data_IF_505525242010
#
_entry.id   IF_505525242010
#
_cell.length_a   1.000
_cell.length_b   1.000
_cell.length_c   1.000
_cell.angle_alpha   90.00
_cell.angle_beta   90.00
_cell.angle_gamma   90.00
#
_symmetry.space_group_name_H-M   'P 1'
#
loop_
_entity.id
_entity.type
_entity.pdbx_description
1 polymer ?
#
# COMPACT_ATOMS: atom_id res chain seq x y z
N UNK A 1 -19.29 0.81 -4.16
CA UNK A 1 -18.37 1.76 -5.09
C UNK A 1 -17.25 0.17 -5.34
N UNK A 2 -17.17 0.08 -6.88
CA UNK A 2 -16.42 -0.71 -7.00
C UNK A 2 -14.94 -0.84 -6.92
N UNK A 3 -14.59 0.68 -6.93
CA UNK A 3 -13.19 0.65 -6.45
C UNK A 3 -12.80 0.35 -5.09
N UNK A 4 -13.91 0.10 -4.00
CA UNK A 4 -13.56 -0.56 -2.80
C UNK A 4 -13.32 -2.26 -2.87
N UNK A 5 -13.27 -2.55 -3.60
CA UNK A 5 -13.86 -3.87 -4.12
C UNK A 5 -11.97 -4.55 -3.82
N UNK A 6 -11.09 -3.43 -4.21
CA UNK A 6 -9.46 -3.87 -4.33
C UNK A 6 -8.97 -3.43 -3.54
N UNK A 7 -9.79 -2.40 -2.38
CA UNK A 7 -8.91 -1.66 -1.12
C UNK A 7 -8.52 -2.41 -0.46
N UNK A 8 -7.42 -2.77 -0.06
CA UNK A 8 -6.84 -3.80 1.10
C UNK A 8 -6.47 -3.00 2.10
N UNK A 9 -6.79 -3.55 4.05
CA UNK A 9 -7.04 -3.20 4.46
C UNK A 9 -5.97 -4.01 5.44
N UNK A 10 -4.96 -3.09 6.07
CA UNK A 10 -4.03 -4.26 7.03
C UNK A 10 -3.48 -3.38 8.35
N UNK A 11 -3.76 -4.14 9.15
CA UNK A 11 -3.53 -3.93 10.50
C UNK A 11 -2.02 -4.81 11.24
N UNK A 12 -1.64 -4.08 12.06
CA UNK A 12 -0.14 -3.94 12.63
C UNK A 12 0.02 -3.65 14.10
N UNK A 13 -0.25 -4.32 14.80
CA UNK A 13 0.39 -3.95 16.28
C UNK A 13 2.32 -3.46 16.35
N UNK A 14 2.05 -2.49 16.55
CA UNK A 14 3.80 -1.72 16.99
C UNK A 14 4.45 -2.52 17.58
N UNK A 15 4.70 -3.92 17.83
CA UNK A 15 5.71 -3.87 19.21
C UNK A 15 7.20 -3.83 18.89
N UNK A 16 7.83 -3.99 19.69
CA UNK A 16 9.20 -3.45 20.04
C UNK A 16 10.31 -4.34 19.09
N UNK A 17 10.51 -5.16 18.38
CA UNK A 17 10.67 -5.55 17.37
C UNK A 17 10.28 -4.55 15.95
N UNK A 18 9.23 -4.10 15.70
CA UNK A 18 9.31 -3.09 14.60
C UNK A 18 9.77 -1.83 14.93
N UNK A 19 10.30 -1.76 15.83
CA UNK A 19 10.66 -0.02 16.97
C UNK A 19 11.91 0.02 16.10
N UNK A 20 12.25 1.19 16.24
CA UNK A 20 13.54 1.76 16.02
C UNK A 20 14.24 2.22 17.62
N UNK A 21 15.34 2.74 17.92
CA UNK A 21 15.62 3.25 19.30
C UNK A 21 15.37 4.37 19.98
N UNK A 22 13.96 5.03 19.35
CA UNK A 22 13.40 6.02 20.15
C UNK A 22 11.52 5.42 20.21
N UNK A 23 11.59 4.16 20.58
CA UNK A 23 10.92 3.71 20.52
C UNK A 23 9.24 4.15 19.68
N UNK A 24 9.87 4.01 18.54
CA UNK A 24 8.45 4.23 17.60
C UNK A 24 9.00 3.19 16.22
N UNK A 25 8.00 3.02 15.60
CA UNK A 25 8.07 2.46 14.53
C UNK A 25 9.24 2.66 13.19
N UNK A 26 9.87 1.03 13.27
CA UNK A 26 11.66 1.91 12.28
C UNK A 26 10.89 1.78 10.74
N UNK A 27 11.16 3.14 10.32
CA UNK A 27 10.75 3.16 8.69
C UNK A 27 11.00 2.48 7.55
N UNK A 28 11.82 1.37 7.39
CA UNK A 28 11.88 0.27 6.50
C UNK A 28 10.85 -0.50 7.32
N UNK A 29 10.45 -0.78 8.42
CA UNK A 29 9.41 -1.55 8.40
C UNK A 29 8.07 -0.91 8.47
N UNK A 30 7.84 -0.03 8.31
CA UNK A 30 6.91 1.13 7.94
C UNK A 30 6.96 0.35 6.77
N UNK A 31 7.60 0.79 5.63
CA UNK A 31 7.90 0.95 3.80
C UNK A 31 7.33 -0.74 3.88
N UNK A 32 8.41 -1.60 4.82
CA UNK A 32 7.55 -2.93 3.91
C UNK A 32 6.52 -3.14 4.10
N UNK A 33 5.99 -2.89 5.35
CA UNK A 33 4.03 -3.53 5.27
C UNK A 33 3.23 -2.04 4.10
N UNK A 34 3.93 -1.13 4.44
CA UNK A 34 3.22 -0.69 3.08
C UNK A 34 3.17 -1.82 1.69
N UNK A 35 4.57 -1.65 1.37
CA UNK A 35 4.59 -2.52 0.02
C UNK A 35 3.81 -3.85 0.08
N UNK A 36 3.71 -4.49 0.99
CA UNK A 36 2.43 -5.52 1.32
C UNK A 36 1.26 -5.53 1.00
N UNK A 37 0.55 -4.24 1.35
CA UNK A 37 -0.58 -3.62 1.33
C UNK A 37 -0.79 -3.10 -0.39
N UNK A 38 0.40 -2.39 -0.74
CA UNK A 38 0.21 -2.05 -2.41
C UNK A 38 0.35 -3.27 -2.83
N UNK A 39 0.93 -4.68 -2.64
CA UNK A 39 0.94 -5.61 -3.56
C UNK A 39 0.08 -6.34 -3.71
N UNK A 40 -0.77 -6.30 -2.19
CA UNK A 40 -2.06 -6.88 -2.46
C UNK A 40 -2.96 -6.38 -2.96
N UNK A 41 -3.54 -5.28 -2.82
CA UNK A 41 -4.52 -4.26 -3.52
C UNK A 41 -4.32 -4.34 -5.28
N UNK A 42 -3.31 -4.54 -5.70
CA UNK A 42 -2.81 -4.07 -6.86
C UNK A 42 -2.89 -5.87 -7.61
N UNK A 43 -2.78 -6.67 -6.66
CA UNK A 43 -3.19 -8.35 -7.17
C UNK A 43 -4.53 -8.40 -7.41
N UNK A 44 -5.34 -8.01 -6.92
CA UNK A 44 -6.60 -8.34 -6.18
C UNK A 44 -7.46 -8.03 -7.54
N UNK A 45 -6.27 -6.15 -7.96
CA UNK A 45 -7.39 -5.54 -8.98
C UNK A 45 -6.59 -6.29 -10.19
N UNK A 46 -5.53 -6.45 -10.60
CA UNK A 46 -5.08 -7.18 -11.92
C UNK A 46 -6.08 -8.94 -12.07
N UNK A 47 -5.74 -9.29 -11.24
CA UNK A 47 -6.46 -10.63 -11.03
C UNK A 47 -5.01 -11.79 -11.77
N UNK A 48 -3.73 -11.72 -11.18
CA UNK A 48 -2.99 -12.41 -11.91
C UNK A 48 -1.72 -11.49 -11.06
N UNK A 49 -0.42 -12.12 -11.07
CA UNK A 49 0.34 -11.48 -10.44
C UNK A 49 1.32 -10.32 -11.04
N UNK A 50 1.89 -9.83 -10.19
CA UNK A 50 2.03 -8.26 -10.03
C UNK A 50 3.46 -8.28 -9.40
N UNK A 51 4.46 -6.79 -10.40
CA UNK A 51 5.67 -7.24 -9.32
C UNK A 51 5.46 -5.09 -9.08
N UNK A 52 6.48 -5.27 -7.93
CA UNK A 52 6.97 -3.66 -8.06
C UNK A 52 8.01 -2.98 -9.02
N UNK A 53 7.19 -2.04 -9.33
CA UNK A 53 8.60 -1.31 -11.04
C UNK A 53 9.24 -0.11 -10.00
N UNK A 54 8.31 0.72 -8.70
CA UNK A 54 8.63 1.95 -8.24
C UNK A 54 7.83 2.02 -6.95
N UNK A 55 8.78 2.79 -6.34
CA UNK A 55 7.95 3.80 -5.14
C UNK A 55 7.98 5.47 -5.57
N UNK A 56 6.73 5.77 -5.14
CA UNK A 56 6.94 7.70 -5.01
C UNK A 56 6.35 8.15 -4.10
N UNK A 57 6.59 9.31 -3.37
CA UNK A 57 6.48 10.12 -2.90
C UNK A 57 6.05 9.33 -1.53
N UNK A 58 6.55 8.95 -0.70
CA UNK A 58 6.47 8.14 0.60
C UNK A 58 7.27 9.01 1.62
N UNK A 59 6.16 9.06 2.42
CA UNK A 59 6.42 10.34 3.41
C UNK A 59 5.93 9.37 4.82
N UNK A 60 6.78 9.70 6.49
CA UNK A 60 6.65 9.69 7.29
C UNK A 60 6.30 11.03 7.93
N UNK A 61 4.67 11.24 8.16
CA UNK A 61 4.35 12.22 8.59
C UNK A 61 4.62 12.65 9.85
N UNK A 62 4.78 11.37 11.14
CA UNK A 62 4.82 11.11 12.50
C UNK A 62 5.47 9.98 12.82
N UNK A 63 5.58 9.91 13.97
CA UNK A 63 6.02 8.90 14.84
C UNK A 63 4.79 7.70 14.70
N UNK A 64 5.07 6.65 14.72
CA UNK A 64 4.07 5.20 15.34
C UNK A 64 4.62 5.13 16.64
N UNK A 65 4.37 5.55 17.74
CA UNK A 65 4.75 4.59 18.82
C UNK A 65 4.50 3.81 19.22
N UNK A 66 5.17 2.61 19.86
CA UNK A 66 5.17 1.25 20.03
C UNK A 66 3.82 1.21 20.91
N UNK A 67 3.03 -0.12 20.56
CA UNK A 67 1.96 -0.16 21.42
C UNK A 67 0.63 0.47 20.41
N UNK A 68 0.94 1.22 19.83
CA UNK A 68 -0.16 1.26 18.93
C UNK A 68 -0.62 0.82 17.70
N UNK A 69 -1.62 0.83 16.96
CA UNK A 69 -2.29 0.21 16.10
C UNK A 69 -1.78 0.76 14.52
N UNK A 70 -1.33 0.04 13.73
CA UNK A 70 -1.15 0.74 12.39
C UNK A 70 -2.00 0.15 11.56
N UNK A 71 -2.86 1.19 10.92
CA UNK A 71 -4.12 0.88 10.00
C UNK A 71 -3.59 0.98 8.92
N UNK A 72 -3.25 0.39 8.01
CA UNK A 72 -2.60 0.63 6.38
C UNK A 72 -3.98 0.35 5.81
N UNK A 73 -4.74 1.40 4.55
CA UNK A 73 -5.12 1.45 3.48
C UNK A 73 -4.60 1.32 2.31
N UNK A 74 -4.70 0.75 1.79
CA UNK A 74 -4.24 0.48 -0.50
C UNK A 74 -5.39 0.70 -1.18
N UNK A 75 -5.22 1.00 -2.30
CA UNK A 75 -6.15 1.09 -3.19
C UNK A 75 -5.68 1.47 -4.45
N UNK A 76 -5.66 0.83 -5.63
CA UNK A 76 -5.49 1.14 -6.80
C UNK A 76 -6.77 2.26 -7.52
N UNK A 77 -5.54 4.05 -7.94
CA UNK A 77 -6.08 5.01 -8.02
C UNK A 77 -5.78 5.42 -9.54
N UNK A 78 -4.75 4.43 -10.26
CA UNK A 78 -4.90 4.87 -11.51
C UNK A 78 -4.08 4.05 -12.26
N UNK A 79 -5.13 3.20 -13.52
CA UNK A 79 -4.19 2.07 -13.90
C UNK A 79 -4.12 2.61 -15.74
N UNK A 80 -2.79 1.79 -16.31
CA UNK A 80 -2.08 2.35 -17.22
C UNK A 80 -2.84 0.96 -17.95
N UNK A 81 -1.81 0.78 -19.00
CA UNK A 81 -1.94 -0.70 -19.85
C UNK A 81 -1.81 -1.65 -19.25
N UNK A 82 -0.21 -1.86 -18.65
CA UNK A 82 -0.74 -3.28 -17.71
C UNK A 82 0.33 -2.49 -16.55
N UNK A 83 0.20 -1.34 -15.98
CA UNK A 83 0.33 -0.63 -14.73
C UNK A 83 -0.61 -0.01 -13.87
N UNK A 84 -0.04 -0.34 -12.86
CA UNK A 84 -1.33 0.48 -11.79
C UNK A 84 -0.29 1.07 -10.50
N UNK A 85 -1.08 2.37 -10.30
CA UNK A 85 -0.54 2.79 -9.16
C UNK A 85 -1.59 2.87 -7.94
N UNK A 86 -0.93 2.42 -6.86
CA UNK A 86 -1.44 2.27 -5.52
C UNK A 86 -1.26 3.10 -4.69
N UNK A 87 -2.25 3.77 -3.99
CA UNK A 87 -1.98 4.75 -2.82
C UNK A 87 -2.06 3.87 -1.77
N UNK A 88 -1.14 4.20 -0.38
CA UNK A 88 -1.49 3.65 0.54
C UNK A 88 -1.22 4.91 1.25
N UNK A 89 -2.37 4.39 2.77
CA UNK A 89 -2.22 5.35 3.76
C UNK A 89 -2.12 4.40 4.79
N UNK A 90 -1.62 5.23 6.01
CA UNK A 90 -1.63 4.94 7.10
C UNK A 90 -1.65 5.61 8.97
N UNK A 91 -2.18 5.15 9.08
CA UNK A 91 -2.88 5.71 10.53
C UNK A 91 -2.29 4.99 12.04
N UNK A 92 -2.04 5.79 12.74
CA UNK A 92 -1.82 4.93 14.16
C UNK A 92 -2.84 5.69 14.81
N UNK A 93 -2.92 4.34 15.75
CA UNK A 93 -4.28 4.60 16.70
C UNK A 93 -3.94 3.85 17.83
N UNK A 94 -4.65 4.33 18.81
CA UNK A 94 -4.48 3.39 20.38
C UNK A 94 -5.48 3.72 21.42
N UNK A 95 -6.43 4.03 22.32
CA UNK A 95 -6.85 4.25 22.84
C UNK A 95 -6.83 5.64 23.66
N UNK A 96 -5.68 5.80 23.85
CA UNK A 96 -5.15 7.08 24.66
C UNK A 96 -4.38 8.00 23.84
N UNK A 97 -4.34 7.18 22.08
CA UNK A 97 -3.68 8.04 21.57
C UNK A 97 -4.71 8.95 20.36
N UNK A 98 -6.08 8.09 20.11
CA UNK A 98 -6.41 8.91 19.41
C UNK A 98 -6.19 8.26 17.85
N UNK A 99 -6.25 9.11 16.57
CA UNK A 99 -5.84 8.67 15.77
C UNK A 99 -5.16 9.43 14.58
N UNK A 100 -3.80 9.33 14.22
CA UNK A 100 -3.55 9.79 13.31
C UNK A 100 -3.13 9.50 12.03
N UNK A 101 -2.76 10.20 11.01
CA UNK A 101 -2.43 9.80 9.82
C UNK A 101 -1.16 9.82 9.90
N UNK A 102 0.00 8.59 9.76
CA UNK A 102 1.44 8.53 9.99
C UNK A 102 2.15 8.49 9.02
N UNK A 103 1.48 7.88 7.71
CA UNK A 103 2.62 7.67 6.70
C UNK A 103 1.43 7.48 4.92
N UNK A 104 2.11 7.95 4.06
CA UNK A 104 1.64 8.18 2.63
C UNK A 104 2.66 7.09 1.29
N UNK A 105 2.22 7.01 0.32
CA UNK A 105 3.06 6.49 -0.54
C UNK A 105 2.16 6.24 -1.78
N UNK A 106 2.85 5.95 -2.72
CA UNK A 106 2.30 5.53 -4.18
C UNK A 106 3.24 4.53 -4.58
N UNK A 107 2.86 3.77 -5.07
CA UNK A 107 3.33 2.31 -5.52
C UNK A 107 2.96 1.75 -6.51
N UNK A 108 4.09 1.82 -7.66
CA UNK A 108 4.02 1.53 -8.79
C UNK A 108 3.94 0.27 -9.00
N UNK A 109 2.91 -0.41 -9.69
CA UNK A 109 3.04 -1.69 -9.77
C UNK A 109 2.48 -2.41 -11.65
N UNK A 110 3.09 -3.36 -11.67
CA UNK A 110 3.34 -4.20 -13.11
C UNK A 110 2.35 -5.23 -13.01
N UNK A 111 1.60 -5.86 -13.83
CA UNK A 111 0.76 -6.90 -14.05
C UNK A 111 1.77 -7.77 -15.04
N UNK A 112 1.98 -8.84 -14.76
CA UNK A 112 3.10 -9.57 -15.30
C UNK A 112 2.55 -11.05 -15.50
N UNK A 113 2.82 -11.78 -16.30
CA UNK A 113 2.40 -13.41 -16.83
C UNK A 113 3.86 -13.99 -16.27
N UNK A 114 3.61 -15.46 -16.79
CA UNK A 114 4.39 -16.80 -16.11
C UNK A 114 6.05 -16.17 -16.36
N UNK A 115 6.24 -15.83 -17.26
CA UNK A 115 7.62 -15.44 -18.03
C UNK A 115 8.17 -13.83 -17.07
N UNK A 116 7.29 -13.28 -16.29
CA UNK A 116 7.90 -12.24 -15.85
C UNK A 116 7.86 -10.74 -16.73
N UNK A 117 7.10 -10.94 -17.65
CA UNK A 117 7.20 -9.90 -19.04
C UNK A 117 5.44 -9.32 -18.71
N UNK A 118 5.25 -7.74 -18.62
CA UNK A 118 4.33 -6.80 -18.29
C UNK A 118 3.29 -7.59 -19.42
N UNK A 119 1.72 -7.58 -18.77
CA UNK A 119 0.50 -8.27 -19.61
C UNK A 119 -0.28 -6.89 -19.46
N UNK A 120 -1.08 -6.96 -20.71
CA UNK A 120 -2.54 -5.75 -20.33
C UNK A 120 -3.22 -6.05 -19.56
N UNK A 121 -3.71 -5.23 -18.33
CA UNK A 121 -4.79 -5.65 -17.41
C UNK A 121 -6.45 -5.65 -18.07
N UNK A 122 -6.80 -6.68 -17.35
CA UNK A 122 -8.22 -6.73 -17.79
C UNK A 122 -9.05 -5.45 -16.77
N UNK A 123 -9.82 -4.87 -17.13
CA UNK A 123 -10.57 -3.88 -16.96
C UNK A 123 -11.34 -4.20 -15.31
N UNK A 124 -10.94 -3.90 -14.60
CA UNK A 124 -12.15 -4.33 -13.12
C UNK A 124 -13.04 -3.89 -12.63
N UNK A 125 -14.23 -2.97 -13.29
CA UNK A 125 -14.81 -1.66 -12.68
C UNK A 125 -13.80 -0.72 -12.38
N UNK A 126 -12.97 -0.36 -12.33
CA UNK A 126 -12.45 1.08 -11.96
C UNK A 126 -11.75 1.67 -13.13
N UNK A 127 -12.46 3.21 -13.07
CA UNK A 127 -11.84 3.82 -14.29
C UNK A 127 -10.40 3.94 -14.94
N UNK A 128 -10.56 3.22 -16.07
CA UNK A 128 -9.15 3.44 -16.32
C UNK A 128 -8.75 4.82 -16.95
N UNK A 129 -7.29 4.66 -17.08
CA UNK A 129 -6.72 6.07 -18.14
C UNK A 129 -6.71 5.98 -19.62
N UNK A 130 -6.96 6.58 -19.97
CA UNK A 130 -6.55 6.47 -21.49
C UNK A 130 -5.51 5.90 -21.83
N UNK A 131 -4.41 6.39 -21.23
CA UNK A 131 -2.91 6.38 -21.97
C UNK A 131 -2.55 5.07 -21.45
N UNK A 132 -2.05 4.13 -21.79
CA UNK A 132 -1.20 3.28 -21.53
C UNK A 132 -0.11 3.62 -20.76
#
# INVERSE_FOLDING_TARGET
MALDQHTIELRELVLPSLANHHGSLFAGHGLQLMSKAAFLSARSYAQREVVMAGIRQVHFLAPTPIGCELLLRASVHRVGRSSMSVTVTGWAQAPDFGTQEVLQGVFEMVAIDAGGQPVALHHQGIHKESTP
#
